data_IF_760594630296
#
_entry.id   IF_760594630296
#
_cell.length_a   1.000
_cell.length_b   1.000
_cell.length_c   1.000
_cell.angle_alpha   90.00
_cell.angle_beta   90.00
_cell.angle_gamma   90.00
#
_symmetry.space_group_name_H-M   'P 1'
#
loop_
_entity.id
_entity.type
_entity.pdbx_description
1 polymer ?
#
# COMPACT_ATOMS: atom_id res chain seq x y z
N UNK A 1 -8.88 17.08 12.77
CA UNK A 1 -8.53 16.81 10.84
C UNK A 1 -8.10 15.83 10.52
N UNK A 2 -7.65 15.75 9.03
CA UNK A 2 -6.91 14.64 8.24
C UNK A 2 -6.31 15.21 7.06
N UNK A 3 -5.02 14.82 6.64
CA UNK A 3 -4.97 15.13 5.69
C UNK A 3 -5.15 14.16 4.59
N UNK A 4 -5.59 14.12 3.13
CA UNK A 4 -5.74 13.00 1.98
C UNK A 4 -4.71 13.93 0.97
N UNK A 5 -3.91 12.66 0.36
CA UNK A 5 -2.81 12.91 -0.74
C UNK A 5 -3.42 11.99 -1.55
N UNK A 6 -3.20 12.57 -3.08
CA UNK A 6 -3.50 11.75 -3.89
C UNK A 6 -2.37 11.96 -4.98
N UNK A 7 -1.44 11.34 -4.98
CA UNK A 7 0.01 11.27 -5.76
C UNK A 7 0.38 10.46 -7.49
N UNK A 8 0.60 11.48 -8.48
CA UNK A 8 0.69 10.47 -9.34
C UNK A 8 1.94 9.53 -8.80
N UNK A 9 1.56 8.08 -9.18
CA UNK A 9 1.77 6.66 -9.17
C UNK A 9 3.40 6.58 -9.94
N UNK A 10 3.68 7.29 -11.04
CA UNK A 10 5.10 6.86 -11.57
C UNK A 10 5.81 8.18 -11.49
N UNK A 11 5.61 9.01 -10.68
CA UNK A 11 6.48 10.16 -10.19
C UNK A 11 7.52 9.64 -9.25
N UNK A 12 7.91 8.75 -8.84
CA UNK A 12 8.72 8.12 -8.07
C UNK A 12 9.22 8.66 -6.86
N UNK A 13 8.66 9.80 -6.33
CA UNK A 13 8.28 10.64 -5.26
C UNK A 13 7.44 10.39 -4.48
N UNK A 14 6.68 9.93 -4.13
CA UNK A 14 5.83 9.24 -3.41
C UNK A 14 6.48 8.94 -1.80
N UNK A 15 7.71 8.49 -1.81
CA UNK A 15 8.04 8.42 -0.52
C UNK A 15 8.78 9.81 0.33
N UNK A 16 9.54 10.35 -0.83
CA UNK A 16 9.91 11.89 -0.66
C UNK A 16 9.03 12.66 -0.16
N UNK A 17 7.42 12.98 -1.08
CA UNK A 17 6.69 13.54 -0.80
C UNK A 17 5.85 13.44 0.79
N UNK A 18 5.27 11.98 0.71
CA UNK A 18 4.51 11.59 1.87
C UNK A 18 5.30 12.01 3.22
N UNK A 19 6.65 11.81 3.56
CA UNK A 19 7.99 12.01 4.54
C UNK A 19 7.98 13.44 4.72
N UNK A 20 7.77 14.36 3.84
CA UNK A 20 7.76 15.87 3.55
C UNK A 20 6.67 16.40 3.94
N UNK A 21 5.08 15.98 3.92
CA UNK A 21 4.33 16.57 4.13
C UNK A 21 3.94 15.90 5.65
N UNK A 22 4.15 15.00 5.95
CA UNK A 22 3.88 14.47 7.16
C UNK A 22 5.04 15.17 8.03
N UNK A 23 6.27 15.73 8.09
CA UNK A 23 6.74 16.58 8.63
C UNK A 23 6.25 17.68 8.98
N UNK A 24 5.90 18.25 7.98
CA UNK A 24 4.79 19.76 8.33
C UNK A 24 3.81 19.55 8.63
N UNK A 25 3.08 18.34 9.04
CA UNK A 25 1.13 17.86 9.21
C UNK A 25 1.22 17.61 10.77
N UNK A 26 2.45 17.46 11.28
CA UNK A 26 2.38 17.27 13.37
C UNK A 26 1.61 16.09 13.37
N UNK A 27 0.75 16.05 14.50
CA UNK A 27 0.12 15.28 14.57
C UNK A 27 -1.37 14.94 13.49
N UNK A 28 -1.33 15.63 12.78
CA UNK A 28 -2.54 15.48 11.52
C UNK A 28 -2.04 14.02 10.71
N UNK A 29 -3.04 13.21 11.31
CA UNK A 29 -3.02 12.08 10.12
C UNK A 29 -3.17 12.34 8.87
N UNK A 30 -2.21 11.47 7.92
CA UNK A 30 -2.05 11.50 6.74
C UNK A 30 -2.23 10.29 5.81
N UNK A 31 -3.14 10.38 4.46
CA UNK A 31 -3.57 8.95 4.17
C UNK A 31 -4.19 9.46 2.70
N UNK A 32 -4.17 8.31 1.92
CA UNK A 32 -4.31 8.21 0.78
C UNK A 32 -3.83 7.45 -0.40
N UNK A 33 -3.90 7.53 -1.27
CA UNK A 33 -3.41 6.60 -3.09
C UNK A 33 -2.79 7.66 -3.85
N UNK A 34 -1.89 6.56 -4.79
CA UNK A 34 -0.85 6.43 -5.61
C UNK A 34 -1.58 6.66 -7.07
N UNK A 35 -2.24 7.44 -7.57
CA UNK A 35 -2.34 7.01 -8.96
C UNK A 35 -2.18 5.98 -9.53
N UNK A 36 -2.91 5.04 -10.81
CA UNK A 36 -2.65 4.29 -11.53
C UNK A 36 -3.12 3.91 -12.87
N UNK A 37 -3.01 3.29 -13.90
CA UNK A 37 -3.57 3.11 -15.12
C UNK A 37 -3.75 1.66 -15.53
N UNK A 38 -4.33 0.88 -14.57
CA UNK A 38 -4.74 -0.43 -14.90
C UNK A 38 -3.43 -1.44 -15.03
N UNK A 39 -2.54 -1.53 -14.78
CA UNK A 39 -1.34 -1.96 -14.78
C UNK A 39 -0.65 -1.87 -15.96
N UNK A 40 -0.45 -0.76 -17.01
CA UNK A 40 0.05 -0.10 -17.97
C UNK A 40 1.41 0.31 -17.45
N UNK A 41 0.72 0.73 -16.39
CA UNK A 41 2.69 1.88 -15.82
C UNK A 41 3.06 2.64 -17.35
N UNK A 42 2.56 2.90 -17.84
CA UNK A 42 2.79 4.27 -19.20
C UNK A 42 2.33 5.57 -18.66
N UNK A 43 1.23 5.94 -17.93
CA UNK A 43 1.27 7.45 -17.69
C UNK A 43 -0.16 7.34 -16.57
N UNK A 44 0.10 8.16 -15.26
CA UNK A 44 -0.90 8.82 -14.56
C UNK A 44 -1.23 9.87 -14.41
N UNK A 45 -2.57 10.22 -14.16
CA UNK A 45 -3.01 11.47 -13.88
C UNK A 45 -3.71 11.52 -12.91
N UNK A 46 -3.84 12.76 -12.59
CA UNK A 46 -4.11 13.89 -11.18
C UNK A 46 -4.95 14.67 -11.67
N UNK A 47 -6.36 15.21 -11.05
CA UNK A 47 -7.61 16.19 -11.32
C UNK A 47 -7.78 16.91 -10.47
N UNK A 48 -7.09 18.52 -10.65
CA UNK A 48 -7.93 19.28 -9.22
C UNK A 48 -8.72 20.56 -9.71
N UNK A 49 -9.74 20.93 -9.57
CA UNK A 49 -10.40 22.21 -9.93
C UNK A 49 -10.65 22.25 -11.77
N UNK A 50 -10.65 21.05 -12.57
CA UNK A 50 -10.48 21.20 -13.74
C UNK A 50 -9.43 20.62 -14.64
N UNK A 51 -8.23 20.71 -13.80
CA UNK A 51 -6.98 20.82 -14.46
C UNK A 51 -6.45 19.04 -14.47
N UNK A 52 -6.39 18.91 -15.32
CA UNK A 52 -5.60 17.36 -15.53
C UNK A 52 -3.59 17.85 -15.26
N UNK A 53 -3.24 16.96 -14.44
CA UNK A 53 -1.66 16.73 -14.29
C UNK A 53 -1.30 15.99 -13.78
N UNK A 54 0.06 15.95 -14.18
CA UNK A 54 1.15 14.70 -13.59
C UNK A 54 2.14 15.24 -13.33
N UNK A 55 2.77 14.27 -12.73
CA UNK A 55 4.19 14.40 -11.46
C UNK A 55 3.84 15.29 -10.75
N UNK A 56 2.72 15.40 -9.75
CA UNK A 56 1.95 16.01 -9.35
C UNK A 56 1.41 15.57 -7.41
N UNK A 57 1.17 16.00 -6.87
CA UNK A 57 0.76 15.98 -5.59
C UNK A 57 -0.97 16.60 -5.65
N UNK A 58 -1.65 16.07 -4.99
CA UNK A 58 -3.00 17.05 -4.33
C UNK A 58 -3.13 16.61 -3.37
N UNK A 59 -2.82 17.58 -2.27
CA UNK A 59 -3.24 17.50 -0.84
C UNK A 59 -4.35 18.25 -0.36
N UNK A 60 -5.19 17.78 0.33
CA UNK A 60 -6.55 17.81 0.91
C UNK A 60 -6.80 17.80 2.24
N UNK A 61 -7.05 19.13 3.08
CA UNK A 61 -6.50 18.95 4.96
C UNK A 61 -8.31 19.24 5.03
N UNK A 62 -8.86 18.11 5.41
CA UNK A 62 -10.12 18.03 6.07
C UNK A 62 -10.36 18.23 7.20
N UNK A 63 -11.53 18.95 7.98
CA UNK A 63 -11.94 19.57 8.77
C UNK A 63 -13.32 19.06 9.54
N UNK A 64 -13.62 18.31 10.28
CA UNK A 64 -14.77 17.71 10.50
C UNK A 64 -15.21 17.15 11.82
N UNK A 65 -16.24 17.43 12.14
CA UNK A 65 -16.74 17.10 13.68
C UNK A 65 -16.82 15.47 13.92
N UNK A 66 -17.15 15.13 12.54
CA UNK A 66 -17.58 13.50 12.87
C UNK A 66 -16.59 12.56 13.03
N UNK A 67 -17.09 12.03 14.27
CA UNK A 67 -16.11 11.10 14.72
C UNK A 67 -15.20 10.25 13.26
N UNK A 68 -13.88 10.10 13.45
CA UNK A 68 -12.72 9.24 12.49
C UNK A 68 -11.90 8.54 12.85
N UNK A 69 -11.59 7.44 12.40
CA UNK A 69 -10.01 6.43 12.48
C UNK A 69 -9.78 6.15 11.37
N UNK A 70 -8.17 6.59 11.03
CA UNK A 70 -7.04 6.16 9.67
C UNK A 70 -6.96 4.29 10.57
N UNK A 71 -6.68 3.65 9.31
CA UNK A 71 -6.41 2.59 9.91
C UNK A 71 -5.47 1.76 8.27
N UNK A 72 -4.96 0.49 8.31
CA UNK A 72 -4.56 -0.22 7.30
C UNK A 72 -4.50 -1.67 7.89
N UNK A 73 -4.55 -2.78 6.57
CA UNK A 73 -4.78 -3.81 6.70
C UNK A 73 -3.81 -4.26 5.77
N UNK A 74 -2.68 -5.29 6.19
CA UNK A 74 -1.98 -6.29 5.51
C UNK A 74 -1.94 -7.59 5.49
N UNK A 75 -1.69 -8.47 4.81
CA UNK A 75 -2.41 -10.06 4.84
C UNK A 75 -0.70 -11.01 4.51
N UNK A 76 0.25 -10.37 5.38
CA UNK A 76 1.59 -11.20 5.48
C UNK A 76 2.18 -11.57 6.48
N UNK A 77 3.17 -12.63 6.96
CA UNK A 77 3.74 -12.67 7.88
C UNK A 77 5.03 -13.07 7.30
N UNK A 78 6.04 -11.88 8.38
CA UNK A 78 7.15 -12.63 7.89
C UNK A 78 8.11 -13.87 7.98
N UNK A 79 8.60 -14.60 6.90
CA UNK A 79 9.21 -15.63 7.53
C UNK A 79 10.80 -15.85 7.98
N UNK A 80 11.64 -16.59 8.21
CA UNK A 80 13.30 -16.80 8.36
C UNK A 80 13.83 -16.18 7.35
N UNK A 81 13.34 -16.57 5.73
CA UNK A 81 13.81 -16.44 5.00
C UNK A 81 14.45 -14.65 4.82
N UNK A 82 15.72 -14.36 4.63
CA UNK A 82 16.19 -12.86 4.37
C UNK A 82 16.62 -12.60 3.09
N UNK A 83 16.77 -11.76 2.36
CA UNK A 83 16.91 -10.90 1.46
C UNK A 83 17.92 -10.38 1.69
N UNK A 84 18.78 -9.71 1.55
CA UNK A 84 19.69 -9.00 1.80
C UNK A 84 19.92 -7.82 0.35
N UNK A 85 19.61 -7.14 0.07
CA UNK A 85 19.94 -5.63 -0.63
C UNK A 85 21.38 -5.32 -0.83
N UNK A 86 22.02 -5.96 -1.76
CA UNK A 86 23.52 -5.98 -2.28
C UNK A 86 24.08 -4.44 -3.14
N UNK A 87 23.36 -4.71 -3.74
CA UNK A 87 23.31 -3.55 -5.01
C UNK A 87 21.94 -2.72 -5.63
N UNK A 88 21.48 -2.16 -5.38
CA UNK A 88 20.13 -1.26 -5.88
C UNK A 88 20.13 0.32 -6.52
N UNK A 89 19.38 0.58 -6.96
CA UNK A 89 19.09 2.10 -7.72
C UNK A 89 18.06 2.50 -7.00
N UNK A 90 17.68 3.26 -5.77
CA UNK A 90 16.80 4.00 -4.98
C UNK A 90 16.26 4.78 -6.17
N UNK A 91 17.04 5.43 -7.06
CA UNK A 91 16.36 6.51 -7.66
C UNK A 91 15.03 5.93 -8.78
N UNK A 92 15.53 4.96 -9.58
CA UNK A 92 14.70 3.95 -10.34
C UNK A 92 13.71 2.78 -9.74
N UNK A 93 13.93 2.93 -8.46
CA UNK A 93 13.11 1.43 -7.43
C UNK A 93 13.90 0.13 -8.25
N UNK A 94 14.98 0.39 -8.46
CA UNK A 94 15.39 -1.25 -9.16
C UNK A 94 16.25 -1.70 -8.03
N UNK A 95 16.45 -3.08 -7.83
CA UNK A 95 17.06 -4.04 -6.93
C UNK A 95 17.73 -4.43 -7.82
N UNK A 96 18.74 -4.49 -8.22
CA UNK A 96 20.22 -5.56 -8.84
C UNK A 96 20.40 -7.09 -8.10
N UNK A 97 20.96 -6.84 -6.93
CA UNK A 97 21.21 -7.88 -6.27
C UNK A 97 20.46 -8.41 -4.88
N UNK A 98 20.28 -9.41 -4.51
CA UNK A 98 20.08 -9.74 -3.54
C UNK A 98 21.44 -11.11 -3.06
N UNK A 99 21.70 -10.88 -1.51
CA UNK A 99 22.53 -11.53 -1.38
C UNK A 99 24.37 -11.85 -2.21
N UNK A 100 24.23 -10.63 -2.73
CA UNK A 100 25.52 -10.48 -3.82
C UNK A 100 25.27 -11.74 -5.06
N UNK A 101 24.18 -11.94 -4.61
CA UNK A 101 23.69 -12.69 -6.36
C UNK A 101 22.41 -12.19 -7.13
N UNK A 102 22.05 -12.30 -8.68
CA UNK A 102 21.41 -11.62 -9.47
C UNK A 102 19.96 -11.62 -8.23
N UNK A 103 19.67 -10.68 -8.27
CA UNK A 103 17.94 -10.63 -7.84
C UNK A 103 16.92 -11.22 -8.27
N UNK A 104 16.71 -11.54 -9.37
CA UNK A 104 15.20 -12.54 -9.49
C UNK A 104 15.69 -14.30 -9.48
N UNK A 105 17.02 -14.34 -9.50
CA UNK A 105 17.67 -15.77 -9.06
C UNK A 105 17.16 -16.18 -8.20
N UNK A 106 17.81 -15.35 -6.97
CA UNK A 106 17.61 -15.08 -5.26
C UNK A 106 16.61 -15.13 -4.90
N UNK A 107 15.88 -14.22 -5.31
CA UNK A 107 14.29 -13.87 -4.73
C UNK A 107 13.64 -15.26 -5.10
N UNK A 108 14.12 -15.94 -6.50
CA UNK A 108 12.62 -17.52 -7.06
C UNK A 108 13.49 -18.24 -6.38
N UNK A 109 14.69 -18.39 -6.00
CA UNK A 109 15.52 -19.80 -5.18
C UNK A 109 14.50 -19.56 -3.34
N UNK A 110 14.41 -18.04 -3.01
CA UNK A 110 14.41 -18.01 -1.51
C UNK A 110 12.28 -18.48 -1.77
N UNK A 111 11.62 -18.46 -2.62
CA UNK A 111 9.85 -18.23 -2.85
C UNK A 111 9.97 -19.81 -3.25
N UNK A 112 10.63 -20.48 -4.01
CA UNK A 112 10.42 -21.90 -4.23
C UNK A 112 10.43 -21.84 -5.65
N UNK A 113 10.74 -20.80 -6.68
CA UNK A 113 9.84 -20.56 -7.90
C UNK A 113 10.97 -20.91 -8.89
N UNK A 114 11.05 -20.98 -10.26
CA UNK A 114 11.78 -20.94 -11.12
C UNK A 114 12.17 -19.62 -11.79
N UNK A 115 12.77 -18.87 -11.93
CA UNK A 115 13.04 -17.13 -11.88
C UNK A 115 12.41 -16.79 -13.42
N UNK A 116 12.10 -17.54 -14.62
CA UNK A 116 12.04 -17.31 -15.79
C UNK A 116 10.39 -17.62 -15.65
N UNK A 117 9.75 -17.98 -14.47
CA UNK A 117 8.37 -18.03 -14.29
C UNK A 117 7.72 -16.90 -13.39
N UNK A 118 9.01 -16.22 -12.85
CA UNK A 118 8.23 -15.02 -11.89
C UNK A 118 7.48 -14.08 -12.87
N UNK A 119 6.22 -13.68 -12.49
CA UNK A 119 5.52 -12.87 -12.83
C UNK A 119 4.87 -12.01 -11.97
N UNK A 120 3.61 -10.63 -12.26
CA UNK A 120 3.33 -9.95 -11.23
C UNK A 120 2.39 -10.99 -10.38
N UNK A 121 1.76 -12.05 -11.20
CA UNK A 121 0.69 -12.76 -9.75
C UNK A 121 1.70 -13.81 -8.66
N UNK A 122 2.99 -13.96 -9.40
CA UNK A 122 4.25 -14.55 -8.28
C UNK A 122 4.41 -13.24 -7.36
N UNK A 123 4.93 -12.23 -7.85
CA UNK A 123 5.30 -10.57 -6.60
C UNK A 123 3.99 -10.91 -5.94
N UNK A 124 2.99 -10.79 -6.49
CA UNK A 124 1.60 -10.78 -5.72
C UNK A 124 1.49 -11.24 -4.42
N UNK A 125 1.34 -12.87 -4.50
CA UNK A 125 1.61 -13.39 -3.80
C UNK A 125 2.47 -13.88 -2.68
N UNK A 126 3.67 -13.74 -2.78
CA UNK A 126 5.20 -14.17 -1.74
C UNK A 126 5.96 -12.49 -1.80
N UNK A 127 5.18 -11.91 -1.21
CA UNK A 127 5.92 -10.85 -0.88
C UNK A 127 6.90 -10.36 -0.36
N UNK A 128 7.47 -9.77 -0.18
CA UNK A 128 9.00 -8.97 0.73
C UNK A 128 8.64 -8.23 1.20
N UNK A 129 9.28 -8.08 2.92
CA UNK A 129 8.58 -7.17 4.25
C UNK A 129 10.00 -6.63 4.69
N UNK A 130 9.97 -5.27 4.71
CA UNK A 130 11.17 -4.85 5.87
C UNK A 130 10.47 -4.72 7.55
N UNK A 131 11.45 -4.31 8.31
CA UNK A 131 10.75 -4.34 9.41
C UNK A 131 10.73 -3.07 10.22
N UNK A 132 10.60 -2.10 10.15
CA UNK A 132 10.93 -0.21 11.16
C UNK A 132 9.73 -0.49 12.01
N UNK A 133 10.59 0.53 13.19
CA UNK A 133 9.98 0.55 14.55
C UNK A 133 9.49 -0.69 15.29
N UNK A 134 9.84 -1.89 15.33
CA UNK A 134 9.23 -2.90 15.03
C UNK A 134 7.87 -3.80 14.61
N UNK A 135 7.56 -2.75 13.35
CA UNK A 135 6.30 -3.18 12.85
C UNK A 135 7.37 -3.88 10.90
N UNK A 136 6.58 -4.51 10.37
CA UNK A 136 6.65 -4.99 9.17
C UNK A 136 5.97 -4.48 8.30
N UNK A 137 6.27 -4.27 6.97
CA UNK A 137 6.03 -2.93 6.27
C UNK A 137 6.12 -3.82 4.96
N UNK A 138 5.57 -4.26 3.60
CA UNK A 138 5.17 -4.90 2.05
C UNK A 138 6.53 -3.83 1.59
N UNK A 139 7.40 -4.40 0.60
CA UNK A 139 7.87 -4.00 -0.23
C UNK A 139 7.68 -4.62 -1.73
N UNK A 140 7.11 -4.14 -2.49
CA UNK A 140 6.18 -4.68 -3.46
C UNK A 140 7.32 -4.54 -5.08
N UNK A 141 7.58 -6.38 -4.97
CA UNK A 141 7.74 -6.00 -6.67
C UNK A 141 7.04 -5.87 -7.72
N UNK A 142 7.20 -4.88 -8.71
CA UNK A 142 6.66 -4.31 -9.86
C UNK A 142 7.10 -5.60 -10.82
N UNK A 143 8.33 -5.69 -11.44
CA UNK A 143 8.59 -6.68 -12.22
C UNK A 143 9.97 -6.91 -12.20
N UNK A 144 10.10 -8.20 -13.17
CA UNK A 144 11.29 -8.49 -13.90
C UNK A 144 11.88 -7.81 -14.72
N UNK A 145 13.33 -7.57 -14.86
CA UNK A 145 14.04 -7.00 -16.11
C UNK A 145 14.29 -8.01 -17.00
N UNK A 146 14.68 -7.84 -18.04
CA UNK A 146 15.35 -9.06 -18.51
C UNK A 146 17.30 -9.77 -18.52
N UNK A 147 17.78 -8.35 -17.71
CA UNK A 147 18.86 -8.51 -16.81
C UNK A 147 18.30 -9.47 -15.46
N UNK A 148 17.39 -9.96 -15.05
CA UNK A 148 17.49 -10.65 -13.81
C UNK A 148 17.06 -8.92 -12.47
N UNK A 149 17.38 -7.99 -13.06
CA UNK A 149 17.29 -7.02 -11.63
C UNK A 149 15.55 -6.78 -11.86
N UNK A 150 15.08 -6.32 -10.61
CA UNK A 150 14.08 -6.48 -10.27
C UNK A 150 13.41 -5.02 -9.98
N UNK A 151 12.09 -3.63 -10.62
CA UNK A 151 11.69 -3.28 -10.07
C UNK A 151 11.10 -3.38 -8.88
N UNK A 152 10.72 -2.12 -7.92
CA UNK A 152 9.97 -1.89 -6.76
C UNK A 152 9.12 -0.76 -7.09
N UNK A 153 7.25 -1.08 -6.20
CA UNK A 153 6.80 0.31 -5.89
C UNK A 153 7.25 1.30 -5.42
N UNK A 154 8.21 0.99 -4.58
CA UNK A 154 8.91 1.74 -3.20
C UNK A 154 10.31 1.47 -3.79
N UNK A 155 11.01 2.88 -3.05
CA UNK A 155 12.73 2.79 -3.02
C UNK A 155 12.90 1.82 -1.99
N UNK A 156 14.15 1.01 -2.40
CA UNK A 156 14.99 0.10 -1.57
C UNK A 156 16.83 0.35 -2.15
N UNK A 157 17.12 1.25 -0.68
CA UNK A 157 18.37 1.04 -0.30
C UNK A 157 19.31 -0.05 -0.06
N UNK A 158 20.79 -0.35 -0.66
CA UNK A 158 21.61 -1.07 -0.28
C UNK A 158 21.60 -1.35 1.46
N UNK A 159 22.00 -2.40 1.28
CA UNK A 159 21.67 -2.60 2.91
C UNK A 159 20.67 -3.35 3.75
N UNK A 160 19.47 -2.91 3.37
CA UNK A 160 18.19 -3.10 4.10
C UNK A 160 18.12 -4.66 3.97
N UNK A 161 17.77 -4.99 4.78
CA UNK A 161 17.09 -6.67 5.03
C UNK A 161 15.68 -6.90 5.03
N UNK A 162 15.06 -7.22 4.15
CA UNK A 162 13.83 -7.74 3.60
C UNK A 162 13.56 -9.51 3.93
N UNK A 163 12.69 -9.43 4.79
CA UNK A 163 12.10 -10.74 5.33
C UNK A 163 11.05 -11.20 3.77
N UNK A 164 11.09 -12.79 2.85
CA UNK A 164 10.42 -13.12 2.42
C UNK A 164 9.03 -13.34 3.49
N UNK A 165 7.46 -12.96 3.12
CA UNK A 165 6.44 -13.12 3.58
C UNK A 165 5.56 -13.92 3.45
N UNK A 166 4.90 -14.62 3.79
CA UNK A 166 3.67 -15.98 3.92
C UNK A 166 2.67 -15.38 3.98
N UNK A 167 1.16 -15.58 2.91
CA UNK A 167 0.00 -14.78 2.89
C UNK A 167 -0.67 -15.30 4.18
N UNK A 168 -1.74 -14.53 4.69
CA UNK A 168 -2.45 -14.94 6.04
C UNK A 168 -3.54 -14.37 5.06
N UNK A 169 -4.47 -15.35 5.49
CA UNK A 169 -5.99 -15.17 5.38
C UNK A 169 -6.42 -13.55 5.05
N UNK A 170 -6.84 -13.79 3.87
CA UNK A 170 -7.22 -12.03 3.51
C UNK A 170 -8.39 -11.61 3.79
N UNK A 171 -9.54 -12.52 3.90
CA UNK A 171 -10.69 -12.01 4.23
C UNK A 171 -10.84 -11.83 5.94
N UNK A 172 -10.35 -12.59 6.22
CA UNK A 172 -10.25 -12.49 8.29
C UNK A 172 -9.48 -11.41 8.37
N UNK A 173 -8.18 -11.35 7.76
CA UNK A 173 -7.43 -10.07 8.47
C UNK A 173 -7.98 -8.90 8.31
N UNK A 174 -8.87 -8.39 6.58
CA UNK A 174 -9.45 -7.62 6.29
C UNK A 174 -11.05 -7.52 7.48
N UNK A 175 -11.78 -8.72 7.58
CA UNK A 175 -12.89 -8.33 8.56
C UNK A 175 -12.21 -7.97 10.26
N UNK A 176 -11.19 -8.44 10.78
CA UNK A 176 -10.98 -8.14 12.26
C UNK A 176 -10.82 -6.68 12.56
N UNK A 177 -9.68 -6.32 11.32
CA UNK A 177 -9.63 -4.74 11.23
C UNK A 177 -10.70 -3.74 10.97
N UNK A 178 -11.96 -4.09 10.05
CA UNK A 178 -12.99 -3.57 9.79
C UNK A 178 -13.68 -3.60 11.25
N UNK A 179 -13.93 -5.03 11.96
CA UNK A 179 -14.66 -4.97 13.32
C UNK A 179 -13.81 -3.86 14.40
N UNK A 180 -12.34 -4.28 14.06
CA UNK A 180 -11.73 -3.23 15.37
C UNK A 180 -12.12 -1.99 15.32
N UNK A 181 -11.85 -1.37 13.98
CA UNK A 181 -12.35 0.40 13.74
C UNK A 181 -13.64 0.18 13.96
N UNK A 182 -14.78 -0.43 13.43
CA UNK A 182 -16.10 -0.30 14.10
C UNK A 182 -16.46 -0.20 15.23
N UNK A 183 -15.51 -1.06 16.04
CA UNK A 183 -15.51 -1.06 18.38
C UNK A 183 -15.12 0.32 18.51
N UNK A 184 -14.31 0.61 17.75
CA UNK A 184 -13.59 2.00 18.13
C UNK A 184 -14.87 2.98 18.30
N UNK A 185 -15.11 3.01 16.46
CA UNK A 185 -16.29 4.63 16.34
C UNK A 185 -17.67 4.32 16.92
N UNK A 186 -18.40 2.89 17.63
CA UNK A 186 -18.72 2.30 17.87
C UNK A 186 -20.26 2.32 17.05
N UNK A 187 -19.51 2.37 15.87
CA UNK A 187 -20.62 2.42 14.48
C UNK A 187 -19.56 2.62 13.03
N UNK A 188 -19.51 1.69 11.93
CA UNK A 188 -19.08 2.98 10.92
C UNK A 188 -20.42 3.06 9.84
N UNK A 189 -19.89 4.41 9.76
CA UNK A 189 -21.11 5.48 8.73
C UNK A 189 -20.46 4.76 7.57
N UNK A 190 -19.25 5.48 7.36
CA UNK A 190 -18.60 5.29 5.83
C UNK A 190 -16.83 5.20 5.90
N UNK A 191 -16.58 4.26 5.26
CA UNK A 191 -15.20 4.26 5.01
C UNK A 191 -14.70 4.53 3.32
N UNK A 192 -14.01 5.61 3.63
CA UNK A 192 -12.84 6.09 2.30
C UNK A 192 -11.89 5.34 2.66
N UNK A 193 -11.72 4.41 1.17
CA UNK A 193 -10.46 3.78 0.75
C UNK A 193 -9.35 3.79 0.14
N UNK A 194 -8.43 2.94 0.30
CA UNK A 194 -7.10 2.86 -0.98
C UNK A 194 -6.79 1.50 -0.92
N UNK A 195 -7.11 0.72 -1.57
CA UNK A 195 -6.80 -0.50 -2.12
C UNK A 195 -5.78 -1.13 -3.28
N UNK A 196 -4.82 -1.46 -2.66
CA UNK A 196 -3.49 -1.41 -3.82
C UNK A 196 -3.37 -2.49 -4.72
N UNK A 197 -3.17 -2.36 -5.92
CA UNK A 197 -3.68 -3.05 -7.36
C UNK A 197 -2.82 -4.30 -6.87
N UNK A 198 -1.82 -4.43 -6.39
CA UNK A 198 -1.54 -5.93 -6.20
C UNK A 198 -1.73 -7.02 -4.87
N UNK A 199 -2.49 -6.13 -4.25
CA UNK A 199 -3.84 -6.36 -2.88
C UNK A 199 -4.73 -7.31 -3.87
N UNK A 200 -4.95 -6.68 -4.76
CA UNK A 200 -6.43 -7.05 -5.56
C UNK A 200 -5.74 -8.02 -6.64
N UNK A 201 -4.81 -8.11 -7.16
CA UNK A 201 -3.85 -9.18 -7.79
C UNK A 201 -3.94 -10.56 -6.82
N UNK A 202 -3.62 -10.44 -5.72
CA UNK A 202 -3.01 -11.54 -4.89
C UNK A 202 -4.35 -12.02 -4.10
N UNK A 203 -5.77 -11.22 -4.22
CA UNK A 203 -7.34 -11.87 -3.83
C UNK A 203 -7.81 -11.94 -5.11
N UNK A 204 -7.91 -11.94 -6.45
CA UNK A 204 -7.99 -12.65 -7.37
C UNK A 204 -7.54 -14.03 -7.46
N UNK A 205 -6.03 -14.23 -7.64
CA UNK A 205 -5.37 -15.10 -7.32
C UNK A 205 -5.80 -16.37 -6.47
N UNK A 206 -6.01 -15.85 -5.44
CA UNK A 206 -6.83 -16.88 -4.36
C UNK A 206 -8.31 -16.84 -4.69
N UNK A 207 -8.98 -16.30 -5.80
CA UNK A 207 -10.56 -16.33 -6.05
C UNK A 207 -11.49 -16.22 -4.63
N UNK A 208 -10.31 -15.13 -3.52
CA UNK A 208 -11.29 -14.39 -2.34
C UNK A 208 -11.94 -13.14 -2.89
N UNK A 209 -11.63 -12.32 -4.37
CA UNK A 209 -12.02 -11.23 -4.49
C UNK A 209 -13.33 -10.90 -4.31
N UNK A 210 -14.43 -11.86 -4.07
CA UNK A 210 -16.22 -11.76 -4.24
C UNK A 210 -16.13 -11.08 -3.14
N UNK A 211 -15.46 -11.76 -1.65
CA UNK A 211 -15.49 -11.89 -0.58
C UNK A 211 -15.04 -10.58 0.12
N UNK A 212 -13.74 -10.30 -0.29
CA UNK A 212 -13.41 -9.20 -0.13
C UNK A 212 -14.34 -7.96 -0.64
N UNK A 213 -15.11 -8.28 -1.66
CA UNK A 213 -15.93 -6.74 -2.02
C UNK A 213 -17.07 -6.88 -1.62
N UNK A 214 -17.60 -8.15 -0.68
CA UNK A 214 -18.90 -8.12 -0.09
C UNK A 214 -18.67 -7.37 1.52
N UNK A 215 -17.59 -7.61 2.16
CA UNK A 215 -16.85 -6.86 3.05
C UNK A 215 -16.82 -5.58 3.01
N UNK A 216 -16.31 -4.96 1.71
CA UNK A 216 -16.56 -3.68 1.37
C UNK A 216 -17.80 -3.11 1.52
N UNK A 217 -19.14 -3.64 0.74
CA UNK A 217 -20.40 -3.07 0.35
C UNK A 217 -20.92 -3.06 2.10
N UNK A 218 -20.71 -4.23 2.96
CA UNK A 218 -20.99 -4.35 4.56
C UNK A 218 -20.91 -3.46 5.60
N UNK A 219 -19.26 -2.41 5.01
CA UNK A 219 -19.07 -1.40 5.42
C UNK A 219 -18.46 -0.13 4.93
N UNK A 220 -19.32 0.04 4.04
CA UNK A 220 -20.04 1.17 3.01
C UNK A 220 -18.57 2.03 2.99
N UNK A 221 -17.43 1.09 2.17
CA UNK A 221 -16.13 1.74 1.68
C UNK A 221 -16.27 2.07 0.11
N UNK A 222 -16.29 3.26 -0.04
CA UNK A 222 -16.20 3.86 -1.68
C UNK A 222 -14.78 4.55 -1.68
N UNK A 223 -14.32 4.29 -2.09
CA UNK A 223 -12.64 4.58 -3.12
C UNK A 223 -12.09 4.69 -4.26
N UNK A 224 -10.86 3.97 -3.77
CA UNK A 224 -9.97 4.02 -5.35
C UNK A 224 -8.70 2.78 -5.04
N UNK A 225 -9.10 2.11 -6.48
CA UNK A 225 -7.60 1.15 -6.52
C UNK A 225 -6.55 1.66 -6.71
N UNK A 226 -5.47 1.81 -5.97
CA UNK A 226 -4.17 2.58 -6.03
C UNK A 226 -2.76 2.00 -6.53
N UNK A 227 -1.34 2.01 -6.64
CA UNK A 227 -0.42 1.90 -7.11
C UNK A 227 0.42 1.50 -5.89
N UNK A 228 0.02 2.39 -5.02
CA UNK A 228 0.16 2.25 -3.28
C UNK A 228 -0.14 3.21 -2.82
N UNK A 229 -0.01 2.89 -1.49
CA UNK A 229 -0.89 3.72 -0.30
C UNK A 229 -0.22 4.53 0.46
N UNK A 230 -0.30 6.17 1.21
CA UNK A 230 0.00 6.93 1.37
C UNK A 230 -0.65 6.95 3.03
N UNK A 231 0.21 6.54 4.32
CA UNK A 231 -0.57 5.94 5.53
C UNK A 231 0.64 6.79 6.44
N UNK A 232 0.50 7.70 7.27
CA UNK A 232 0.99 8.39 7.83
C UNK A 232 2.11 9.53 7.81
N UNK A 233 3.60 8.42 7.55
CA UNK A 233 5.09 9.42 7.28
C UNK A 233 5.20 8.12 6.12
N UNK A 234 4.38 7.12 5.83
CA UNK A 234 4.86 5.83 4.49
C UNK A 234 4.09 5.81 3.73
N UNK A 235 5.03 5.47 2.84
CA UNK A 235 4.44 5.22 1.36
C UNK A 235 4.20 3.55 1.61
N UNK A 236 3.11 2.56 1.49
CA UNK A 236 2.43 1.28 1.51
C UNK A 236 2.33 0.87 0.11
N UNK A 237 2.84 -0.25 0.23
CA UNK A 237 2.32 -1.49 -1.00
C UNK A 237 1.32 -2.54 -0.10
N UNK A 238 0.87 -3.14 -0.98
CA UNK A 238 0.18 -4.74 -1.07
C UNK A 238 -0.70 -3.98 0.65
N UNK A 239 -1.00 -3.01 0.86
CA UNK A 239 -2.45 -2.89 2.03
C UNK A 239 -3.12 -2.35 1.32
N UNK A 240 -4.57 -2.68 2.30
CA UNK A 240 -5.73 -1.77 1.92
C UNK A 240 -5.24 -0.65 3.60
N UNK A 241 -5.83 0.41 2.79
CA UNK A 241 -5.83 1.88 3.86
C UNK A 241 -7.05 2.61 3.93
N UNK A 242 -7.50 3.06 5.05
CA UNK A 242 -8.82 3.75 5.15
C UNK A 242 -8.87 5.19 5.98
N UNK A 243 -9.74 5.68 5.96
CA UNK A 243 -10.65 6.34 6.85
C UNK A 243 -11.62 5.75 7.16
N UNK A 244 -12.01 5.70 8.34
CA UNK A 244 -13.59 5.33 8.52
C UNK A 244 -14.20 6.39 9.55
N UNK A 245 -15.42 6.50 9.38
CA UNK A 245 -16.37 7.68 9.98
C UNK A 245 -17.30 6.58 10.61
N UNK A 246 -17.54 7.34 11.98
CA UNK A 246 -18.86 7.09 12.65
C UNK A 246 -20.01 7.87 12.77
N UNK A 247 -21.46 8.12 13.05
CA UNK A 247 -22.38 8.38 13.46
C UNK A 247 -21.80 9.68 14.18
N UNK A 248 -22.41 10.85 13.12
CA UNK A 248 -22.39 11.83 13.98
C UNK A 248 -23.21 11.83 15.39
N UNK A 249 -22.30 12.39 16.57
CA UNK A 249 -23.31 12.01 17.85
C UNK A 249 -24.84 12.87 17.86
N UNK A 250 -25.93 12.38 17.62
CA UNK A 250 -26.91 13.54 17.74
C UNK A 250 -27.23 14.66 19.18
N UNK A 251 -26.00 14.20 20.32
CA UNK A 251 -26.73 15.61 21.63
C UNK A 251 -25.71 16.83 21.25
N UNK A 252 -24.63 16.59 20.56
CA UNK A 252 -23.97 18.12 19.84
C UNK A 252 -24.67 19.13 18.69
N UNK A 253 -25.56 18.35 18.16
CA UNK A 253 -26.14 19.01 17.13
C UNK A 253 -27.46 19.59 17.38
N UNK A 254 -27.93 19.50 18.77
CA UNK A 254 -28.37 20.39 19.40
C UNK A 254 -28.40 21.70 20.60
N UNK A 255 -26.88 22.47 20.22
CA UNK A 255 -26.57 23.29 20.63
C UNK A 255 -25.91 23.99 19.48
#
# INVERSE_FOLDING_TARGET
>A
TFALCLIDGLSYAEEAVTSAIHWGLDDIPLIGGSAGDDLKFETTRLISNGKVTSDSAIIVLITTEIPFHVFKTDNFVPTDEKLVVTASDPDHRIVREFNATNAAEEYAASVGVVAQMLTPLSFASHPVVVKVGGEFYCRSIQKMHADGSLSFFCAIDDGVVLAVAQPKDMVEATRAALSDVSQRLGGIDLILGFDCVLRRLDARNRQVYREISELYKVNNVLGFGTYGEQYRSMHLNQTFTGIAFGERNAAEAAE
#
